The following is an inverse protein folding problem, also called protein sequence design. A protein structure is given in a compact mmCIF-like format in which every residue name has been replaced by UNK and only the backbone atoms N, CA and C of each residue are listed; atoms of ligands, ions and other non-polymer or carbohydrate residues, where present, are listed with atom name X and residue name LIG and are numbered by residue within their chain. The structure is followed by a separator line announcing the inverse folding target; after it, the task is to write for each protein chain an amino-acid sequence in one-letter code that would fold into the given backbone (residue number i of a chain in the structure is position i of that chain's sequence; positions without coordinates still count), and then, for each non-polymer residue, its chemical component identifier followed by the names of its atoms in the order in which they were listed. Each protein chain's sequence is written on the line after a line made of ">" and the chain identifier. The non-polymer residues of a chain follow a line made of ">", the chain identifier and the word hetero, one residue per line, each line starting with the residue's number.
data_IF_854013421463
#
_entry.id   IF_854013421463
#
_cell.length_a   1.000
_cell.length_b   1.000
_cell.length_c   1.000
_cell.angle_alpha   90.00
_cell.angle_beta   90.00
_cell.angle_gamma   90.00
#
_symmetry.space_group_name_H-M   'P 1'
#
loop_
_entity.id
_entity.type
_entity.pdbx_description
1 polymer ?
#
# COMPACT_ATOMS: atom_id res chain seq x y z
N UNK A 1 -6.83 -50.06 -43.57
CA UNK A 1 -7.67 -49.21 -43.29
C UNK A 1 -7.12 -48.63 -42.14
N UNK A 2 -7.19 -47.07 -42.09
CA UNK A 2 -6.42 -46.54 -40.75
C UNK A 2 -7.42 -46.12 -39.47
N UNK A 3 -7.54 -46.75 -38.51
CA UNK A 3 -7.90 -46.60 -37.27
C UNK A 3 -8.19 -44.89 -37.06
N UNK A 4 -9.39 -44.63 -37.13
CA UNK A 4 -9.66 -43.19 -36.54
C UNK A 4 -9.55 -42.88 -34.48
N UNK A 5 -8.73 -42.03 -34.60
CA UNK A 5 -8.27 -42.07 -32.69
C UNK A 5 -9.46 -40.87 -32.88
N UNK A 6 -10.39 -40.88 -32.04
CA UNK A 6 -11.08 -40.17 -31.65
C UNK A 6 -10.94 -39.24 -30.39
N UNK A 7 -11.04 -37.64 -30.76
CA UNK A 7 -10.27 -36.67 -30.08
C UNK A 7 -11.65 -36.85 -29.09
N UNK A 8 -10.81 -36.86 -27.58
CA UNK A 8 -11.94 -36.56 -26.75
C UNK A 8 -12.04 -35.04 -26.50
N UNK A 9 -13.28 -34.24 -25.64
CA UNK A 9 -13.31 -33.28 -25.45
C UNK A 9 -12.34 -32.37 -24.56
N UNK A 10 -11.60 -31.42 -25.01
CA UNK A 10 -10.88 -30.91 -24.19
C UNK A 10 -11.56 -30.31 -22.79
N UNK A 11 -10.49 -30.30 -21.95
CA UNK A 11 -11.51 -29.77 -20.65
C UNK A 11 -11.40 -28.55 -20.60
N UNK A 12 -13.05 -28.27 -21.07
CA UNK A 12 -13.15 -26.68 -20.88
C UNK A 12 -12.63 -26.16 -19.24
N UNK A 13 -11.49 -24.76 -19.00
CA UNK A 13 -10.78 -24.36 -18.46
C UNK A 13 -11.94 -23.40 -17.64
N UNK A 14 -12.78 -23.89 -16.44
CA UNK A 14 -13.72 -23.50 -15.61
C UNK A 14 -12.90 -22.72 -14.82
N UNK A 15 -13.14 -21.67 -15.05
CA UNK A 15 -12.17 -20.52 -14.70
C UNK A 15 -12.77 -20.24 -12.97
N UNK A 16 -12.16 -21.25 -11.88
CA UNK A 16 -12.56 -21.25 -10.79
C UNK A 16 -12.15 -19.59 -9.83
N UNK A 17 -13.05 -19.06 -9.68
CA UNK A 17 -12.75 -18.19 -9.11
C UNK A 17 -11.84 -17.99 -7.48
N UNK A 18 -10.46 -17.91 -8.06
CA UNK A 18 -9.41 -17.96 -7.31
C UNK A 18 -9.47 -17.29 -5.77
N UNK A 19 -10.44 -17.88 -5.11
CA UNK A 19 -10.73 -17.35 -3.85
C UNK A 19 -9.26 -17.16 -3.04
N UNK A 20 -8.70 -16.93 -3.71
CA UNK A 20 -6.96 -16.65 -3.19
C UNK A 20 -6.39 -15.18 -3.03
N UNK A 21 -7.09 -14.59 -3.85
CA UNK A 21 -6.67 -12.97 -4.60
C UNK A 21 -6.83 -11.92 -3.03
N UNK A 22 -5.78 -11.23 -2.58
CA UNK A 22 -5.80 -10.20 -1.48
C UNK A 22 -6.93 -9.31 -1.36
N UNK A 23 -7.36 -8.88 -2.60
CA UNK A 23 -8.10 -7.91 -2.83
C UNK A 23 -9.78 -8.56 -2.24
N UNK A 24 -9.92 -9.96 -2.72
CA UNK A 24 -11.18 -10.09 -2.06
C UNK A 24 -10.99 -10.67 -0.51
N UNK A 25 -10.37 -10.72 -0.01
CA UNK A 25 -9.71 -10.09 1.21
C UNK A 25 -9.89 -9.15 1.91
N UNK A 26 -9.38 -8.36 1.79
CA UNK A 26 -9.58 -7.07 1.43
C UNK A 26 -11.15 -6.62 1.95
N UNK A 27 -11.71 -6.61 1.09
CA UNK A 27 -13.35 -6.98 0.46
C UNK A 27 -14.23 -7.41 1.21
N UNK A 28 -13.84 -8.34 1.79
CA UNK A 28 -14.51 -9.14 2.59
C UNK A 28 -14.44 -8.55 3.97
N UNK A 29 -12.95 -8.04 4.81
CA UNK A 29 -12.62 -7.38 5.80
C UNK A 29 -13.69 -6.40 5.61
N UNK A 30 -13.29 -5.09 4.82
CA UNK A 30 -13.88 -4.42 4.89
C UNK A 30 -15.98 -4.00 5.28
N UNK A 31 -15.92 -4.97 4.39
CA UNK A 31 -17.79 -5.55 4.52
C UNK A 31 -17.93 -6.12 6.09
N UNK A 32 -16.93 -7.27 6.53
CA UNK A 32 -17.56 -6.97 7.78
C UNK A 32 -17.39 -6.15 8.87
N UNK A 33 -16.01 -5.39 8.62
CA UNK A 33 -16.24 -3.86 9.39
C UNK A 33 -17.19 -3.15 9.54
N UNK A 34 -17.70 -2.96 7.77
CA UNK A 34 -18.98 -1.89 7.69
C UNK A 34 -20.38 -2.95 8.53
N UNK A 35 -20.25 -4.00 8.60
CA UNK A 35 -21.50 -4.28 9.13
C UNK A 35 -21.45 -4.17 10.65
N UNK A 36 -20.04 -4.42 10.96
CA UNK A 36 -20.01 -3.89 12.65
C UNK A 36 -20.62 -2.86 12.74
N UNK A 37 -20.09 -1.94 11.96
CA UNK A 37 -20.56 -0.03 11.87
C UNK A 37 -21.71 -0.13 12.28
N UNK A 38 -22.93 -1.07 11.51
CA UNK A 38 -23.94 -0.99 11.38
C UNK A 38 -24.61 -1.40 13.52
N UNK A 39 -24.08 -2.59 13.46
CA UNK A 39 -24.04 -2.89 15.11
C UNK A 39 -24.16 -1.91 15.96
N UNK A 40 -22.96 -0.85 15.79
CA UNK A 40 -22.41 -0.35 16.83
C UNK A 40 -23.29 1.17 16.48
N UNK A 41 -23.55 1.71 15.30
CA UNK A 41 -24.61 2.52 14.66
C UNK A 41 -25.47 2.16 13.98
N UNK A 42 -26.60 1.94 14.19
CA UNK A 42 -27.44 1.36 13.40
C UNK A 42 -28.20 2.81 11.99
N UNK A 43 -27.74 4.19 12.45
CA UNK A 43 -27.93 4.95 11.21
C UNK A 43 -26.89 5.30 10.52
N UNK A 44 -25.49 4.33 10.33
CA UNK A 44 -24.10 4.36 10.09
C UNK A 44 -24.39 4.71 8.31
N UNK A 45 -25.38 3.83 7.45
CA UNK A 45 -25.77 3.89 5.95
C UNK A 45 -26.78 5.24 6.17
N UNK A 46 -27.08 5.83 7.14
CA UNK A 46 -28.51 7.08 6.91
C UNK A 46 -27.26 8.11 5.85
N UNK A 47 -27.78 7.93 4.63
CA UNK A 47 -27.64 9.17 3.81
C UNK A 47 -28.49 10.06 3.87
N UNK A 48 -28.07 11.58 3.49
CA UNK A 48 -29.28 12.86 3.84
C UNK A 48 -28.51 13.73 2.99
N UNK A 49 -29.60 13.88 1.89
CA UNK A 49 -28.97 15.43 0.87
C UNK A 49 -29.32 16.57 1.65
N UNK A 50 -28.51 17.58 2.18
CA UNK A 50 -28.81 18.93 2.22
C UNK A 50 -28.12 19.81 1.36
N UNK A 51 -28.83 21.00 0.93
CA UNK A 51 -28.25 21.72 -0.22
C UNK A 51 -27.92 21.30 -1.68
N UNK A 52 -28.35 19.95 -2.04
CA UNK A 52 -28.06 19.65 -3.37
C UNK A 52 -26.56 18.13 -2.89
N UNK A 53 -26.42 18.34 -1.77
CA UNK A 53 -24.74 18.06 -1.42
C UNK A 53 -25.35 16.59 -0.67
N UNK A 54 -24.67 15.49 -0.68
CA UNK A 54 -24.65 14.36 0.52
C UNK A 54 -23.56 14.39 1.36
N UNK A 55 -24.64 14.05 2.49
CA UNK A 55 -24.02 13.62 3.56
C UNK A 55 -24.16 12.23 4.14
N UNK A 56 -23.37 11.90 5.26
CA UNK A 56 -23.47 11.15 6.33
C UNK A 56 -22.64 10.36 6.40
N UNK A 57 -22.56 9.26 7.16
CA UNK A 57 -21.11 8.59 8.16
C UNK A 57 -20.45 7.62 6.49
N UNK A 58 -20.70 6.94 5.31
CA UNK A 58 -20.47 7.08 4.74
C UNK A 58 -19.77 7.69 3.51
N UNK A 59 -19.65 8.73 3.59
CA UNK A 59 -19.67 10.19 2.96
C UNK A 59 -18.21 10.42 3.24
N UNK A 60 -18.54 10.74 4.90
CA UNK A 60 -17.30 11.41 5.90
C UNK A 60 -16.05 10.06 5.75
N UNK A 61 -16.39 8.99 5.68
CA UNK A 61 -15.51 8.00 5.82
C UNK A 61 -14.76 8.14 3.96
N UNK A 62 -15.88 8.12 3.11
CA UNK A 62 -15.03 8.98 1.74
C UNK A 62 -13.82 9.88 2.22
N UNK A 63 -14.33 10.91 2.17
CA UNK A 63 -13.89 12.40 2.89
C UNK A 63 -12.63 12.37 3.55
N UNK A 64 -12.79 11.94 4.34
CA UNK A 64 -12.09 11.41 5.27
C UNK A 64 -10.36 10.38 5.05
N UNK A 65 -10.95 9.53 4.10
CA UNK A 65 -9.94 8.52 3.77
C UNK A 65 -9.30 8.63 2.32
N UNK A 66 -10.06 9.96 1.93
CA UNK A 66 -9.13 10.88 0.56
C UNK A 66 -7.63 11.24 0.53
N UNK A 67 -7.57 11.80 1.54
CA UNK A 67 -5.72 12.46 1.47
C UNK A 67 -5.27 11.37 1.76
N UNK A 68 -5.17 10.01 2.70
CA UNK A 68 -4.74 9.17 3.20
C UNK A 68 -4.40 8.36 1.41
N UNK A 69 -5.67 8.18 0.67
CA UNK A 69 -5.65 7.02 -0.17
C UNK A 69 -5.17 8.04 -1.51
N UNK A 70 -5.14 9.37 -1.74
CA UNK A 70 -4.38 10.15 -2.48
C UNK A 70 -2.84 9.73 -2.52
N UNK A 71 -2.42 9.54 -1.21
CA UNK A 71 -0.89 9.52 -0.54
C UNK A 71 -0.28 7.66 -1.58
N UNK A 72 -1.72 7.43 -0.79
CA UNK A 72 -0.90 5.53 -0.78
C UNK A 72 -1.49 5.21 -2.42
N UNK A 73 -2.48 6.33 -3.32
CA UNK A 73 -2.05 5.29 -5.06
C UNK A 73 -0.64 5.86 -5.02
N UNK A 74 0.20 6.86 -4.66
CA UNK A 74 0.99 7.71 -4.68
C UNK A 74 2.44 5.98 -4.67
N UNK A 75 2.25 5.49 -3.39
CA UNK A 75 3.10 5.12 -2.78
C UNK A 75 3.00 3.52 -3.16
N UNK A 76 1.54 3.39 -3.24
CA UNK A 76 1.52 2.12 -4.64
C UNK A 76 2.69 1.94 -5.65
N UNK A 77 2.81 3.16 -6.94
CA UNK A 77 4.04 2.93 -7.70
C UNK A 77 5.23 2.45 -7.01
N UNK A 78 5.60 3.61 -6.00
CA UNK A 78 6.86 3.31 -5.06
C UNK A 78 7.17 2.03 -4.74
N UNK A 79 6.07 1.40 -3.33
CA UNK A 79 6.39 0.51 -3.55
C UNK A 79 6.34 -1.04 -4.54
N UNK A 80 5.39 -0.81 -5.39
CA UNK A 80 5.89 -1.32 -7.00
C UNK A 80 6.75 -1.11 -7.43
N UNK A 81 7.81 -0.19 -7.47
CA UNK A 81 9.56 -0.28 -7.88
C UNK A 81 10.51 -0.50 -6.94
N UNK A 82 10.32 -1.23 -6.08
CA UNK A 82 10.88 -1.50 -4.52
C UNK A 82 10.92 -0.08 -3.73
N UNK A 83 10.61 0.93 -3.65
CA UNK A 83 10.91 1.94 -2.82
C UNK A 83 9.68 1.56 -1.63
N UNK A 84 10.08 2.54 -0.74
CA UNK A 84 9.30 3.15 0.63
C UNK A 84 9.45 4.48 0.50
N UNK A 85 8.18 5.25 0.57
CA UNK A 85 8.85 6.97 1.13
C UNK A 85 7.93 7.08 2.48
N UNK A 86 8.95 7.25 3.15
CA UNK A 86 8.40 7.95 4.53
C UNK A 86 8.31 9.05 4.73
N UNK A 87 8.91 10.03 3.75
CA UNK A 87 8.45 11.92 4.07
C UNK A 87 7.25 12.35 3.16
N UNK A 88 6.83 11.47 2.89
CA UNK A 88 5.36 11.85 2.15
C UNK A 88 4.72 12.56 3.46
N UNK A 89 4.56 12.12 4.55
CA UNK A 89 4.03 13.11 5.66
C UNK A 89 4.34 14.28 5.84
N UNK A 90 6.03 14.57 5.50
CA UNK A 90 6.80 15.56 5.88
C UNK A 90 6.55 16.65 4.57
N UNK A 91 6.43 15.92 3.18
CA UNK A 91 6.06 16.82 2.27
C UNK A 91 4.46 17.40 2.10
N UNK A 92 3.73 16.24 3.32
CA UNK A 92 2.01 17.16 3.16
C UNK A 92 2.83 18.04 3.92
N UNK A 93 3.12 18.33 5.43
CA UNK A 93 3.42 19.14 6.02
C UNK A 93 4.04 20.72 5.09
N UNK A 94 4.98 20.38 5.04
CA UNK A 94 5.88 21.44 4.25
C UNK A 94 4.63 22.41 3.04
N UNK A 95 4.25 21.71 2.81
CA UNK A 95 2.77 21.81 1.49
C UNK A 95 1.42 22.52 1.84
N UNK A 96 1.63 22.21 3.26
CA UNK A 96 0.61 23.22 3.69
C UNK A 96 0.79 24.25 4.68
N UNK A 97 2.40 24.20 5.51
CA UNK A 97 3.04 25.48 5.62
C UNK A 97 3.37 26.72 4.88
N UNK A 98 3.86 25.94 3.79
CA UNK A 98 3.86 26.99 2.57
C UNK A 98 2.34 27.82 1.88
N UNK A 99 1.73 27.08 1.60
CA UNK A 99 0.31 27.60 1.28
C UNK A 99 -0.19 28.22 2.47
N UNK A 100 -0.09 28.31 3.67
CA UNK A 100 -0.55 28.75 4.42
C UNK A 100 0.30 30.40 4.79
N UNK A 101 1.84 30.19 4.93
CA UNK A 101 2.45 31.24 4.57
C UNK A 101 2.19 32.18 3.36
N UNK A 102 1.90 31.61 2.45
CA UNK A 102 1.57 32.16 1.40
C UNK A 102 0.19 33.08 1.37
N UNK A 103 -0.29 32.69 2.16
CA UNK A 103 -2.19 33.06 2.23
C UNK A 103 -1.91 34.49 3.05
N UNK A 104 -1.14 34.18 4.55
CA UNK A 104 -0.84 35.06 5.81
C UNK A 104 -0.13 36.22 4.94
N UNK A 105 0.54 36.05 4.13
CA UNK A 105 1.96 37.25 3.97
C UNK A 105 1.53 37.97 2.53
N UNK A 106 -0.08 37.44 2.04
CA UNK A 106 -0.81 38.45 0.81
C UNK A 106 -0.75 39.89 1.49
N UNK A 107 -1.15 40.47 0.38
CA UNK A 107 -1.43 41.52 0.36
C UNK A 107 -3.04 41.87 0.39
N UNK A 108 -3.63 40.63 -0.06
CA UNK A 108 -4.95 40.45 0.39
C UNK A 108 -5.48 38.74 0.15
N UNK A 109 -5.34 38.27 1.53
CA UNK A 109 -5.27 36.69 1.75
C UNK A 109 -6.57 35.88 1.06
N UNK A 110 -7.78 37.07 0.67
CA UNK A 110 -9.02 36.87 0.43
C UNK A 110 -9.21 36.24 -0.98
N UNK A 111 -8.65 37.20 -1.66
CA UNK A 111 -8.49 36.88 -2.85
C UNK A 111 -8.32 35.43 -3.78
N UNK A 112 -9.05 35.07 -4.66
CA UNK A 112 -8.66 33.59 -5.71
C UNK A 112 -7.48 33.72 -6.08
N UNK A 113 -6.73 34.97 -6.62
CA UNK A 113 -6.01 34.77 -7.10
C UNK A 113 -4.53 34.25 -6.01
N UNK A 114 -4.72 34.78 -5.28
CA UNK A 114 -3.63 33.88 -3.45
C UNK A 114 -3.96 32.72 -3.36
N UNK A 115 -5.05 32.09 -3.54
CA UNK A 115 -5.43 31.09 -3.12
C UNK A 115 -4.43 29.84 -4.44
N UNK A 116 -4.70 30.46 -5.71
CA UNK A 116 -3.94 30.26 -6.62
C UNK A 116 -2.32 29.72 -6.75
N UNK A 117 -1.57 31.14 -6.36
CA UNK A 117 -0.34 31.40 -5.90
C UNK A 117 -0.04 30.53 -5.08
N UNK A 118 -0.64 30.22 -3.86
CA UNK A 118 -0.68 29.40 -2.62
C UNK A 118 -0.57 28.06 -3.08
N UNK A 119 -1.64 27.15 -3.85
CA UNK A 119 -1.69 26.22 -4.33
C UNK A 119 -0.04 26.22 -5.18
N UNK A 120 0.49 26.57 -6.33
CA UNK A 120 1.11 26.83 -7.38
C UNK A 120 2.07 26.73 -6.77
N UNK A 121 2.73 27.50 -5.68
CA UNK A 121 3.95 27.77 -4.96
C UNK A 121 4.14 26.25 -4.34
N UNK A 122 2.91 25.90 -3.26
CA UNK A 122 2.77 24.69 -2.28
C UNK A 122 3.34 23.66 -3.61
N UNK A 123 2.72 23.42 -4.45
CA UNK A 123 2.85 22.14 -5.68
C UNK A 123 4.46 22.19 -6.49
N UNK A 124 4.68 23.57 -6.58
CA UNK A 124 5.92 23.65 -6.87
C UNK A 124 7.16 23.61 -5.46
N UNK A 125 7.05 23.16 -4.41
CA UNK A 125 7.62 23.04 -3.33
C UNK A 125 7.51 21.02 -3.85
N UNK A 126 6.46 20.42 -3.05
CA UNK A 126 6.19 19.22 -3.60
C UNK A 126 6.96 18.97 -4.95
N UNK A 127 7.15 18.91 -5.56
CA UNK A 127 7.74 18.93 -7.02
C UNK A 127 9.34 18.39 -6.69
N UNK A 128 10.06 19.85 -6.24
CA UNK A 128 11.30 19.70 -5.68
C UNK A 128 11.87 18.52 -4.71
N UNK A 129 10.76 18.66 -3.84
CA UNK A 129 11.30 17.79 -2.43
C UNK A 129 11.23 16.00 -3.31
N UNK A 130 9.85 15.67 -4.16
CA UNK A 130 9.89 14.73 -5.08
C UNK A 130 10.95 14.17 -5.58
N UNK A 131 11.65 15.73 -6.73
CA UNK A 131 12.38 15.57 -7.58
C UNK A 131 13.96 15.16 -6.53
N UNK A 132 13.89 15.52 -5.34
CA UNK A 132 14.99 15.66 -4.54
C UNK A 132 15.02 13.62 -4.36
N UNK A 133 14.11 13.27 -4.12
CA UNK A 133 13.87 12.08 -3.53
C UNK A 133 14.28 10.76 -4.71
N UNK A 134 13.74 11.46 -5.67
CA UNK A 134 14.15 10.77 -6.73
C UNK A 134 15.39 10.63 -7.09
N UNK A 135 16.00 11.55 -7.14
CA UNK A 135 17.40 11.86 -7.58
C UNK A 135 17.62 10.99 -6.97
N UNK A 136 17.91 11.12 -5.55
CA UNK A 136 18.81 10.44 -4.45
C UNK A 136 18.56 8.60 -4.87
N UNK A 137 17.32 8.10 -5.18
CA UNK A 137 17.39 7.21 -4.99
C UNK A 137 17.52 6.56 -6.60
N UNK A 138 17.07 7.30 -7.45
CA UNK A 138 17.33 6.74 -9.16
C UNK A 138 18.51 7.26 -9.76
N UNK A 139 19.23 8.17 -9.14
CA UNK A 139 20.62 8.58 -9.75
C UNK A 139 21.68 7.92 -9.02
N UNK A 140 22.18 8.33 -7.85
CA UNK A 140 22.96 8.38 -6.68
C UNK A 140 22.68 6.92 -6.30
N UNK A 141 21.72 6.59 -5.94
CA UNK A 141 21.35 4.75 -5.92
C UNK A 141 21.31 4.38 -4.23
N UNK A 142 21.17 5.95 -3.33
CA UNK A 142 20.78 5.49 -2.02
C UNK A 142 19.67 4.78 -1.87
N UNK A 143 19.85 3.56 -1.07
CA UNK A 143 18.02 3.01 -0.63
C UNK A 143 17.35 3.98 -0.03
N UNK A 144 16.20 3.71 -1.34
CA UNK A 144 14.58 4.72 -0.72
C UNK A 144 14.38 4.44 0.75
N UNK A 145 14.78 3.92 1.64
CA UNK A 145 14.11 4.21 3.11
C UNK A 145 15.37 5.56 3.57
N UNK A 146 16.55 5.18 3.47
CA UNK A 146 17.58 6.33 3.97
C UNK A 146 16.70 7.62 3.55
N UNK A 147 17.11 7.37 2.14
CA UNK A 147 16.86 8.82 1.11
C UNK A 147 15.72 9.76 1.54
N UNK A 148 14.34 8.71 2.20
CA UNK A 148 12.89 9.26 2.44
C UNK A 148 13.01 9.49 3.89
N UNK A 149 14.29 8.91 4.82
CA UNK A 149 14.29 8.95 6.18
C UNK A 149 14.74 10.76 6.26
N UNK A 150 15.77 10.67 5.56
CA UNK A 150 16.46 11.98 5.49
C UNK A 150 15.30 13.09 5.05
N UNK A 151 14.99 13.32 4.19
CA UNK A 151 13.73 14.21 3.70
C UNK A 151 12.35 14.52 4.49
N UNK A 152 12.21 13.26 5.20
CA UNK A 152 11.20 13.56 6.46
C UNK A 152 11.44 14.38 7.70
N UNK A 153 13.16 13.37 8.15
CA UNK A 153 13.26 15.11 9.01
C UNK A 153 13.39 15.94 8.84
N UNK A 154 14.51 16.38 7.60
CA UNK A 154 14.65 17.83 7.09
C UNK A 154 13.35 18.33 6.54
N UNK A 155 12.10 17.91 5.88
CA UNK A 155 10.89 18.85 5.44
C UNK A 155 10.06 18.91 6.80
N UNK A 156 10.19 18.35 7.83
CA UNK A 156 9.62 18.19 8.76
C UNK A 156 10.05 20.14 9.62
N UNK A 157 11.73 19.89 9.71
CA UNK A 157 12.40 20.90 9.83
C UNK A 157 12.17 21.99 9.12
N UNK A 158 11.86 22.36 8.10
CA UNK A 158 11.48 22.85 6.74
C UNK A 158 10.39 23.62 6.64
N UNK A 159 9.49 22.42 7.50
CA UNK A 159 8.01 23.26 7.40
C UNK A 159 7.71 23.70 9.10
N UNK A 160 8.87 23.69 9.68
CA UNK A 160 8.87 24.49 11.10
C UNK A 160 9.67 26.10 11.05
N UNK A 161 10.42 25.99 9.87
CA UNK A 161 11.44 27.34 9.45
C UNK A 161 10.30 28.31 8.53
N UNK A 162 9.37 27.57 8.08
CA UNK A 162 8.90 28.43 6.94
C UNK A 162 7.55 28.79 7.91
N UNK A 163 7.47 28.42 9.19
CA UNK A 163 6.52 29.11 10.21
C UNK A 163 6.84 29.44 11.50
N UNK A 164 7.77 29.10 11.28
CA UNK A 164 8.35 30.18 12.89
C UNK A 164 8.29 29.20 14.01
N UNK A 165 8.14 27.50 13.55
CA UNK A 165 7.37 26.85 15.02
C UNK A 165 5.78 26.76 15.19
N UNK A 166 5.13 28.05 14.62
CA UNK A 166 3.92 28.31 14.99
C UNK A 166 2.54 27.57 14.24
N UNK A 167 1.63 27.85 14.33
CA UNK A 167 0.46 27.18 13.71
C UNK A 167 -0.11 28.46 13.21
N UNK A 168 0.03 28.00 11.75
CA UNK A 168 -0.71 29.33 11.10
C UNK A 168 -1.96 28.96 10.48
N UNK A 169 -2.83 30.18 10.80
CA UNK A 169 -4.44 30.25 10.20
C UNK A 169 -4.98 31.50 9.48
N UNK A 170 -5.49 30.83 8.26
CA UNK A 170 -5.12 31.87 7.47
C UNK A 170 -6.97 31.29 6.87
N UNK A 171 -8.00 32.10 6.28
CA UNK A 171 -8.84 31.91 5.75
C UNK A 171 -9.13 32.78 4.08
N UNK A 172 -9.26 31.68 3.43
CA UNK A 172 -9.56 32.47 1.54
C UNK A 172 -10.70 31.16 1.48
N UNK A 173 -11.98 32.17 0.84
CA UNK A 173 -13.23 31.09 0.41
C UNK A 173 -12.50 30.13 -0.57
N UNK A 174 -11.66 30.61 -1.12
CA UNK A 174 -11.20 29.57 -2.81
C UNK A 174 -10.43 28.57 -2.01
N UNK A 175 -9.30 28.80 -1.38
CA UNK A 175 -8.50 27.73 -0.91
C UNK A 175 -9.74 26.85 -0.19
N UNK A 176 -10.30 27.05 0.90
CA UNK A 176 -11.19 26.80 1.73
C UNK A 176 -12.07 25.52 1.03
N UNK A 177 -12.30 25.99 0.08
CA UNK A 177 -13.62 24.81 -1.07
C UNK A 177 -12.83 23.74 -1.02
N UNK A 178 -11.27 23.64 -1.16
CA UNK A 178 -10.36 22.41 -1.12
C UNK A 178 -10.68 21.63 -0.24
N UNK A 179 -11.24 22.08 1.06
CA UNK A 179 -11.46 21.62 2.25
C UNK A 179 -12.94 21.04 2.66
N UNK A 180 -13.80 21.82 2.53
CA UNK A 180 -14.97 21.98 2.60
C UNK A 180 -15.76 21.76 1.36
N UNK A 181 -15.52 22.54 -0.04
CA UNK A 181 -16.75 22.04 -0.96
C UNK A 181 -16.93 21.54 -1.34
N UNK A 182 -17.65 20.96 -2.61
CA UNK A 182 -18.43 19.64 -3.14
C UNK A 182 -18.12 20.15 -4.52
N UNK A 183 -18.35 18.84 -5.27
CA UNK A 183 -18.63 19.15 -7.04
C UNK A 183 -19.82 17.66 -7.03
N UNK A 184 -20.79 18.47 -7.71
CA UNK A 184 -21.71 17.45 -8.01
C UNK A 184 -22.43 16.39 -7.15
N UNK A 185 -22.31 17.54 -5.75
CA UNK A 185 -23.22 16.57 -4.56
C UNK A 185 -22.04 15.90 -3.70
N UNK A 186 -20.78 15.85 -3.94
CA UNK A 186 -19.60 14.70 -3.17
C UNK A 186 -18.94 15.88 -2.87
N UNK A 187 -18.11 15.44 -1.61
CA UNK A 187 -16.88 16.45 -1.26
C UNK A 187 -16.10 16.61 -2.67
N UNK A 188 -15.43 17.92 -2.40
CA UNK A 188 -14.21 17.95 -3.28
C UNK A 188 -12.83 17.14 -2.95
N UNK A 189 -12.54 16.66 -2.12
CA UNK A 189 -11.64 15.58 -2.02
C UNK A 189 -11.88 14.39 -2.84
N UNK A 190 -13.11 13.90 -2.22
CA UNK A 190 -12.98 12.53 -2.95
C UNK A 190 -13.25 12.59 -3.82
N UNK A 191 -13.71 13.49 -5.16
CA UNK A 191 -13.56 14.15 -6.35
C UNK A 191 -12.28 14.05 -6.68
N UNK A 192 -11.35 15.05 -6.57
CA UNK A 192 -10.24 14.92 -6.51
C UNK A 192 -9.67 13.48 -6.49
N UNK A 193 -9.52 13.23 -5.66
CA UNK A 193 -8.71 11.97 -4.99
C UNK A 193 -9.33 10.84 -6.47
N UNK A 194 -10.22 10.45 -6.66
CA UNK A 194 -11.11 9.53 -7.70
C UNK A 194 -10.65 9.47 -9.27
N UNK A 195 -10.60 11.52 -9.76
CA UNK A 195 -10.15 11.69 -10.12
C UNK A 195 -8.05 11.39 -10.62
N UNK A 196 -7.65 11.45 -9.83
CA UNK A 196 -6.31 11.03 -9.52
C UNK A 196 -6.23 9.55 -9.42
N UNK A 197 -6.83 9.41 -8.77
CA UNK A 197 -6.91 7.22 -8.91
C UNK A 197 -7.35 6.87 -10.55
N UNK A 198 -8.54 7.67 -10.90
CA UNK A 198 -8.75 7.27 -12.34
C UNK A 198 -7.87 7.52 -13.70
N UNK A 199 -7.33 8.74 -13.16
CA UNK A 199 -5.86 9.24 -14.10
C UNK A 199 -4.81 7.97 -13.84
N UNK A 200 -4.37 7.78 -13.13
CA UNK A 200 -3.18 6.41 -12.72
C UNK A 200 -4.01 5.25 -13.26
N UNK A 201 -5.00 4.74 -12.46
CA UNK A 201 -5.87 3.49 -13.35
C UNK A 201 -5.39 3.30 -14.80
N UNK A 202 -6.02 4.80 -15.72
CA UNK A 202 -6.07 4.59 -17.22
C UNK A 202 -4.39 4.40 -17.45
N UNK A 203 -3.48 5.31 -17.00
CA UNK A 203 -1.96 5.48 -17.30
C UNK A 203 -1.49 4.03 -17.45
N UNK A 204 -2.32 3.27 -15.86
CA UNK A 204 -1.17 2.19 -16.04
C UNK A 204 -1.90 0.81 -16.22
N UNK A 205 -3.36 1.55 -16.76
CA UNK A 205 -3.79 -0.31 -17.43
C UNK A 205 -3.75 0.01 -18.97
N UNK A 206 -3.99 1.60 -19.78
CA UNK A 206 -4.44 1.49 -20.94
C UNK A 206 -2.81 2.15 -21.78
N UNK A 207 -1.79 2.26 -20.84
CA UNK A 207 -0.22 2.32 -21.79
C UNK A 207 0.44 0.89 -20.67
N UNK A 208 1.61 1.40 -21.76
CA UNK A 208 2.48 0.78 -21.05
C UNK A 208 2.97 0.40 -19.80
N UNK A 209 2.74 2.09 -19.18
CA UNK A 209 3.48 2.44 -18.12
C UNK A 209 3.36 1.29 -16.89
N UNK A 210 2.37 0.60 -16.73
CA UNK A 210 2.04 -0.94 -15.43
C UNK A 210 2.85 -2.03 -15.55
N UNK A 211 3.02 -2.26 -16.95
CA UNK A 211 4.14 -3.24 -17.23
C UNK A 211 5.64 -2.71 -17.22
N UNK A 212 5.90 -1.57 -17.26
CA UNK A 212 7.45 -1.11 -16.93
C UNK A 212 7.43 -1.14 -15.30
N UNK A 213 6.56 -0.74 -14.66
CA UNK A 213 6.77 -0.07 -13.23
C UNK A 213 6.58 -1.89 -12.86
N UNK A 214 6.27 -2.84 -13.54
CA UNK A 214 6.05 -4.51 -12.94
C UNK A 214 6.96 -4.62 -13.57
N UNK A 215 7.56 -4.49 -14.73
CA UNK A 215 9.29 -4.70 -15.03
C UNK A 215 10.34 -4.55 -13.85
N UNK A 216 10.63 -3.26 -13.69
CA UNK A 216 11.61 -2.66 -12.92
C UNK A 216 11.53 -3.40 -11.21
N UNK A 217 10.55 -3.36 -11.04
CA UNK A 217 9.57 -3.57 -9.49
C UNK A 217 10.14 -5.29 -9.76
N UNK A 218 10.65 -5.81 -10.74
CA UNK A 218 10.38 -7.68 -10.67
C UNK A 218 12.34 -8.01 -10.72
N UNK A 219 12.80 -6.83 -11.72
CA UNK A 219 14.65 -6.86 -11.61
C UNK A 219 14.76 -5.64 -12.56
N UNK A 220 15.36 -4.67 -11.07
CA UNK A 220 15.53 -3.38 -12.47
C UNK A 220 16.77 -3.68 -13.71
N UNK A 221 17.84 -4.84 -13.00
CA UNK A 221 18.84 -4.85 -13.81
C UNK A 221 18.16 -5.55 -15.44
N UNK A 222 17.45 -6.77 -14.92
CA UNK A 222 16.73 -7.16 -16.10
C UNK A 222 16.11 -6.32 -16.86
N UNK A 223 15.41 -5.70 -16.35
CA UNK A 223 14.61 -4.25 -16.87
C UNK A 223 15.76 -3.16 -17.83
N UNK A 224 17.06 -2.65 -17.30
CA UNK A 224 17.47 -2.13 -17.83
C UNK A 224 18.21 -2.51 -19.09
N UNK A 225 18.61 -4.06 -18.70
CA UNK A 225 19.31 -4.63 -20.10
C UNK A 225 18.11 -5.16 -21.35
N UNK A 226 16.66 -4.85 -21.06
CA UNK A 226 15.73 -5.40 -21.58
C UNK A 226 15.17 -3.84 -22.39
N UNK A 227 16.03 -2.94 -22.64
CA UNK A 227 16.24 -1.35 -22.82
C UNK A 227 15.68 0.03 -21.68
N UNK A 228 14.63 -1.01 -20.73
CA UNK A 228 13.81 0.27 -20.09
C UNK A 228 14.66 0.46 -18.80
N UNK A 229 14.23 1.99 -19.10
CA UNK A 229 14.96 3.37 -18.48
C UNK A 229 14.33 3.61 -17.06
N UNK A 230 14.60 2.07 -16.04
CA UNK A 230 14.67 1.84 -14.42
C UNK A 230 14.26 3.29 -14.15
N UNK A 231 15.94 3.78 -14.29
CA UNK A 231 15.91 5.26 -13.49
C UNK A 231 15.02 5.89 -13.74
N UNK A 232 14.65 6.46 -14.76
CA UNK A 232 13.38 7.35 -15.27
C UNK A 232 12.00 7.29 -14.63
N UNK A 233 11.74 5.53 -14.35
CA UNK A 233 10.99 5.40 -13.83
C UNK A 233 10.60 5.50 -12.31
N UNK A 234 11.65 5.37 -12.03
CA UNK A 234 11.72 5.38 -10.48
C UNK A 234 12.04 6.94 -9.93
N UNK A 235 12.21 7.95 -10.39
CA UNK A 235 12.62 9.35 -10.59
C UNK A 235 10.68 9.35 -10.62
N UNK A 236 10.37 9.02 -11.70
CA UNK A 236 9.29 10.06 -11.83
C UNK A 236 7.76 9.22 -11.31
N UNK A 237 8.42 8.13 -10.41
CA UNK A 237 7.42 7.84 -9.06
C UNK A 237 7.65 8.41 -8.43
N UNK A 238 8.71 9.07 -7.44
CA UNK A 238 8.98 9.41 -6.31
C UNK A 238 8.08 10.62 -6.51
N UNK A 239 8.72 11.55 -8.10
CA UNK A 239 8.02 13.17 -8.38
C UNK A 239 6.19 12.86 -7.84
N UNK A 240 5.61 11.63 -8.24
CA UNK A 240 4.33 11.71 -8.32
C UNK A 240 3.99 11.30 -7.17
N UNK A 241 4.41 11.08 -6.07
CA UNK A 241 4.25 10.59 -4.51
C UNK A 241 4.10 11.78 -3.92
N UNK A 242 5.40 12.73 -4.25
CA UNK A 242 5.06 14.05 -3.59
C UNK A 242 4.20 14.53 -4.01
N UNK A 243 4.10 14.66 -5.16
CA UNK A 243 2.57 15.62 -5.82
C UNK A 243 1.51 15.54 -5.10
N UNK A 244 1.35 13.59 -5.15
CA UNK A 244 0.25 13.45 -4.62
C UNK A 244 -0.16 14.29 -3.00
N UNK A 245 1.16 13.95 -2.15
CA UNK A 245 1.20 14.00 -0.38
C UNK A 245 1.05 15.97 -0.62
N UNK A 246 1.70 16.60 -1.84
CA UNK A 246 1.31 18.16 -1.86
C UNK A 246 -0.30 18.60 -1.46
N UNK A 247 -0.72 17.86 -2.39
CA UNK A 247 -2.40 17.96 -2.63
C UNK A 247 -2.93 17.26 -1.82
N UNK A 248 -2.45 16.41 -1.23
CA UNK A 248 -3.39 15.73 0.27
C UNK A 248 -3.09 16.69 1.23
N UNK A 249 -1.53 17.63 1.29
CA UNK A 249 -1.66 18.47 2.68
C UNK A 249 -3.00 19.85 2.13
N UNK A 250 -2.43 20.18 1.26
CA UNK A 250 -3.42 21.27 0.81
C UNK A 250 -5.02 21.08 1.27
N UNK A 251 -5.25 19.73 0.28
CA UNK A 251 -6.32 19.07 1.21
C UNK A 251 -6.86 19.34 3.09
N UNK A 252 -5.57 18.74 3.49
CA UNK A 252 -6.04 18.58 4.99
C UNK A 252 -5.93 19.85 5.66
N UNK A 253 -5.14 20.59 5.13
CA UNK A 253 -5.09 21.94 5.89
C UNK A 253 -6.50 22.93 5.20
N UNK A 254 -6.71 22.68 4.53
CA UNK A 254 -7.57 23.79 4.20
C UNK A 254 -8.91 22.82 4.44
N UNK A 255 -8.99 21.90 4.80
CA UNK A 255 -10.66 21.27 5.86
C UNK A 255 -10.82 21.89 7.54
N UNK A 256 -9.04 22.51 7.42
CA UNK A 256 -8.87 22.56 9.41
C UNK A 256 -8.83 24.08 9.08
N UNK A 257 -8.48 24.88 8.08
CA UNK A 257 -8.34 26.35 7.79
C UNK A 257 -7.08 26.71 8.96
N UNK A 258 -6.01 25.77 8.97
CA UNK A 258 -4.81 25.59 9.62
C UNK A 258 -4.10 24.90 9.22
N UNK A 259 -2.62 25.52 9.04
CA UNK A 259 -1.40 24.54 8.71
C UNK A 259 -0.92 24.21 10.30
N UNK A 260 -0.66 23.01 11.30
CA UNK A 260 0.46 23.06 12.47
C UNK A 260 1.24 22.14 11.60
N UNK A 261 2.87 22.84 11.50
CA UNK A 261 4.17 22.17 11.23
C UNK A 261 4.44 20.82 11.30
N UNK A 262 4.08 20.81 12.81
CA UNK A 262 4.50 19.63 14.10
C UNK A 262 3.33 18.30 13.86
N UNK A 263 2.24 18.33 13.62
CA UNK A 263 0.87 17.32 13.63
C UNK A 263 0.78 17.52 12.28
N UNK A 264 0.38 18.34 11.07
CA UNK A 264 0.16 18.38 9.83
C UNK A 264 0.42 16.75 9.02
N UNK A 265 -0.41 15.74 8.72
CA UNK A 265 -0.17 14.33 8.04
C UNK A 265 1.14 13.44 9.00
N UNK A 266 1.26 13.71 10.26
CA UNK A 266 2.11 12.71 10.98
C UNK A 266 1.33 11.75 11.34
N UNK A 267 2.47 10.49 10.63
CA UNK A 267 2.45 9.20 10.85
C UNK A 267 1.23 8.70 9.18
N UNK A 268 0.79 9.57 8.43
CA UNK A 268 0.10 9.50 7.34
C UNK A 268 1.05 8.72 6.34
N UNK A 269 2.28 8.26 5.91
CA UNK A 269 3.13 7.33 5.65
C UNK A 269 2.87 6.07 6.06
N UNK A 270 2.57 6.16 6.89
CA UNK A 270 2.48 4.66 7.87
C UNK A 270 1.09 4.01 7.45
N UNK A 271 -0.30 5.17 7.40
CA UNK A 271 -1.27 4.64 7.28
C UNK A 271 -1.45 4.23 5.34
N UNK A 272 -0.63 4.92 4.44
CA UNK A 272 -0.21 4.99 3.20
C UNK A 272 0.28 3.43 2.87
N UNK A 273 1.17 3.19 3.32
CA UNK A 273 2.19 1.75 3.40
C UNK A 273 1.39 0.84 3.74
N UNK A 274 0.68 0.74 5.01
CA UNK A 274 -0.59 0.24 5.33
C UNK A 274 -1.49 -0.34 4.44
N UNK A 275 -2.42 0.95 4.06
CA UNK A 275 -3.28 0.30 2.93
C UNK A 275 -2.52 -0.09 1.85
N UNK A 276 -1.73 0.30 1.50
CA UNK A 276 -0.72 -0.55 -0.18
C UNK A 276 -0.96 -2.01 -0.13
N UNK A 277 -0.27 -2.40 1.57
CA UNK A 277 -0.10 -3.92 2.04
C UNK A 277 -1.01 -4.55 1.85
N UNK A 278 -2.33 -4.09 2.55
CA UNK A 278 -3.36 -4.69 2.96
C UNK A 278 -4.00 -5.00 1.83
N UNK A 279 -4.00 -3.78 0.96
CA UNK A 279 -4.16 -3.92 -0.48
C UNK A 279 -3.51 -5.26 -1.25
N UNK A 280 -2.45 -5.60 -1.06
CA UNK A 280 -2.11 -6.74 -1.71
C UNK A 280 -1.15 -6.63 -2.08
N UNK A 281 -0.87 -5.63 -2.38
CA UNK A 281 0.38 -4.79 -3.01
C UNK A 281 2.05 -5.28 -2.48
N UNK A 282 2.95 -6.43 -3.42
CA UNK A 282 4.26 -6.77 -2.41
C UNK A 282 5.12 -5.93 -2.20
N UNK A 283 5.44 -5.80 -0.82
CA UNK A 283 6.39 -5.08 -0.82
C UNK A 283 8.08 -5.38 -1.31
N UNK A 284 8.52 -6.11 -1.55
CA UNK A 284 9.21 -6.65 -2.57
C UNK A 284 9.39 -6.61 -4.04
N UNK A 285 8.27 -5.41 -4.60
CA UNK A 285 8.03 -5.04 -5.37
C UNK A 285 7.36 -6.30 -6.75
N UNK A 286 7.16 -5.02 -8.27
CA UNK A 286 7.15 -5.94 -9.05
C UNK A 286 5.22 -6.34 -9.17
N UNK A 287 4.54 -6.65 -8.19
CA UNK A 287 2.99 -6.59 -8.29
C UNK A 287 2.08 -5.44 -7.28
N UNK A 288 1.40 -5.11 -7.99
CA UNK A 288 0.58 -4.04 -7.08
C UNK A 288 -0.86 -3.77 -7.57
N UNK A 289 -1.65 -3.55 -6.76
CA UNK A 289 -3.10 -3.34 -6.94
C UNK A 289 -3.70 -1.95 -6.61
N UNK A 290 -4.12 -1.37 -7.65
CA UNK A 290 -4.73 0.23 -7.18
C UNK A 290 -6.35 -0.36 -6.51
N UNK A 291 -7.08 -1.20 -6.83
CA UNK A 291 -7.98 -1.66 -6.33
C UNK A 291 -7.91 -1.95 -4.95
N UNK A 292 -6.97 -2.62 -5.24
CA UNK A 292 -6.63 -3.36 -3.23
C UNK A 292 -5.97 -2.03 -2.29
N UNK A 293 -5.30 -0.93 -2.83
CA UNK A 293 -5.20 0.48 -2.17
C UNK A 293 -6.30 1.29 -1.87
N UNK A 294 -7.35 1.03 -2.63
CA UNK A 294 -8.44 1.96 -2.27
C UNK A 294 -9.39 1.22 -1.23
N UNK A 295 -9.34 -0.56 -1.17
CA UNK A 295 -9.88 -0.96 0.02
C UNK A 295 -9.70 -1.19 1.31
N UNK A 296 -7.86 -1.08 1.45
CA UNK A 296 -6.80 -1.00 2.23
C UNK A 296 -7.48 0.58 3.12
N UNK A 297 -7.10 1.87 2.24
CA UNK A 297 -7.07 3.26 2.78
C UNK A 297 -8.76 3.14 3.41
N UNK A 298 -9.77 2.42 2.78
CA UNK A 298 -11.22 2.88 3.46
C UNK A 298 -11.43 1.77 4.24
N UNK A 299 -10.48 0.41 4.44
CA UNK A 299 -10.58 -0.14 5.51
C UNK A 299 -9.84 0.85 6.86
N UNK A 300 -9.01 1.07 6.65
CA UNK A 300 -8.28 1.75 7.94
C UNK A 300 -9.20 3.70 7.96
N UNK A 301 -9.75 4.44 7.60
CA UNK A 301 -10.45 5.07 7.48
C UNK A 301 -12.19 4.66 8.37
N UNK A 302 -12.56 3.61 7.56
CA UNK A 302 -13.73 3.15 8.21
C UNK A 302 -13.69 2.48 9.75
N UNK A 303 -11.96 2.19 10.07
CA UNK A 303 -11.73 1.52 11.03
C UNK A 303 -11.39 3.27 12.21
N UNK A 304 -10.80 3.89 11.65
CA UNK A 304 -10.72 5.19 12.24
C UNK A 304 -11.72 5.73 12.66
N UNK A 305 -13.10 5.96 12.34
CA UNK A 305 -14.56 6.13 12.39
C UNK A 305 -15.13 5.76 13.15
N UNK A 306 -15.39 4.37 13.30
CA UNK A 306 -15.82 3.06 13.94
C UNK A 306 -15.26 3.52 15.71
N UNK A 307 -13.90 3.54 16.05
CA UNK A 307 -13.44 3.83 17.13
C UNK A 307 -13.68 5.23 17.47
N UNK A 308 -13.81 6.25 16.91
CA UNK A 308 -14.53 7.21 17.19
C UNK A 308 -15.69 7.38 17.49
N UNK A 309 -16.92 6.44 16.85
CA UNK A 309 -18.55 6.33 16.68
C UNK A 309 -18.81 5.96 18.14
N UNK A 310 -17.61 4.62 18.37
CA UNK A 310 -17.57 4.44 20.10
C UNK A 310 -17.07 5.14 21.19
N UNK A 311 -16.78 6.57 20.74
CA UNK A 311 -16.50 7.35 21.86
C UNK A 311 -15.13 7.20 22.63
N UNK A 312 -13.84 6.24 21.86
CA UNK A 312 -12.36 6.09 22.00
C UNK A 312 -11.51 7.96 21.73
N UNK A 313 -11.18 8.32 22.74
CA UNK A 313 -10.59 9.49 22.47
C UNK A 313 -9.49 9.36 21.22
N UNK A 314 -9.05 10.43 20.98
CA UNK A 314 -8.38 10.63 19.62
C UNK A 314 -6.88 9.50 19.66
N UNK A 315 -6.36 10.06 21.82
CA UNK A 315 -5.25 9.49 21.76
C UNK A 315 -4.93 8.03 21.73
N UNK A 316 -5.89 7.58 21.61
CA UNK A 316 -6.02 5.81 21.90
C UNK A 316 -6.17 5.26 20.13
N UNK A 317 -6.60 6.02 19.16
CA UNK A 317 -7.02 5.67 18.10
C UNK A 317 -5.89 4.64 17.36
N UNK A 318 -4.59 5.53 17.87
CA UNK A 318 -3.29 4.69 17.06
C UNK A 318 -2.91 3.21 17.55
N UNK A 319 -2.92 3.04 18.60
CA UNK A 319 -3.30 1.57 20.12
C UNK A 319 -4.40 0.65 19.65
N UNK A 320 -5.88 1.23 19.31
CA UNK A 320 -6.91 0.22 18.88
C UNK A 320 -6.57 -0.18 17.47
N UNK A 321 -6.00 0.93 16.23
CA UNK A 321 -5.67 0.63 15.08
C UNK A 321 -4.98 -0.56 15.13
N UNK A 322 -3.37 -0.23 15.51
CA UNK A 322 -2.82 -1.49 16.07
C UNK A 322 -2.98 -2.59 16.03
N UNK A 323 -4.11 -2.94 16.41
CA UNK A 323 -4.64 -3.78 17.35
C UNK A 323 -5.46 -4.75 16.58
N UNK A 324 -5.89 -4.23 15.66
CA UNK A 324 -7.24 -4.45 14.83
C UNK A 324 -6.50 -4.69 13.42
N UNK A 325 -5.36 -3.86 13.48
CA UNK A 325 -4.62 -4.36 12.11
C UNK A 325 -3.83 -5.64 11.91
N UNK A 326 -3.44 -5.81 13.40
CA UNK A 326 -2.55 -7.19 13.64
C UNK A 326 -4.04 -8.29 13.91
N UNK A 327 -5.16 -7.91 14.07
CA UNK A 327 -6.29 -9.34 13.81
C UNK A 327 -6.51 -9.50 12.51
N UNK A 328 -6.37 -8.69 11.67
CA UNK A 328 -6.24 -8.19 10.47
C UNK A 328 -5.62 -9.21 9.38
N UNK A 329 -4.52 -8.91 9.59
CA UNK A 329 -3.35 -9.55 8.94
C UNK A 329 -3.32 -11.13 9.30
N UNK A 330 -3.28 -11.62 11.05
CA UNK A 330 -3.51 -12.43 11.22
C UNK A 330 -4.21 -13.33 10.25
N UNK A 331 -5.89 -12.95 10.38
CA UNK A 331 -6.81 -13.18 9.49
C UNK A 331 -6.88 -13.52 8.19
N UNK A 332 -5.67 -12.66 7.96
CA UNK A 332 -5.12 -12.91 5.94
C UNK A 332 -4.21 -14.20 5.96
N UNK A 333 -3.45 -14.12 6.92
CA UNK A 333 -2.01 -15.63 7.08
C UNK A 333 -2.18 -16.39 6.69
N UNK A 334 -1.98 -17.06 4.96
CA UNK A 334 -1.48 -17.87 4.64
C UNK A 334 -2.05 -19.03 5.29
N UNK A 335 -0.91 -19.33 6.95
CA UNK A 335 -1.12 -20.34 7.69
C UNK A 335 -2.55 -20.67 8.64
N UNK A 336 -2.75 -19.47 9.16
CA UNK A 336 -4.15 -19.30 9.50
C UNK A 336 -4.85 -19.96 8.67
N UNK A 337 -4.85 -19.20 7.31
CA UNK A 337 -6.34 -19.84 6.49
C UNK A 337 -6.72 -21.37 5.99
N UNK A 338 -5.11 -21.52 6.40
CA UNK A 338 -4.98 -23.51 6.11
C UNK A 338 -5.65 -24.39 7.43
N UNK A 339 -5.48 -23.73 8.80
CA UNK A 339 -5.88 -24.37 9.72
C UNK A 339 -7.19 -24.00 9.76
N UNK A 340 -8.08 -22.80 9.04
CA UNK A 340 -9.53 -22.93 9.42
C UNK A 340 -9.86 -24.20 8.09
N UNK A 341 -9.24 -23.57 6.82
CA UNK A 341 -9.65 -24.57 5.62
C UNK A 341 -10.13 -26.40 6.26
N UNK A 342 -8.98 -26.60 7.16
CA UNK A 342 -8.81 -27.71 7.58
C UNK A 342 -9.92 -28.07 7.98
N UNK A 343 -10.63 -27.44 8.98
CA UNK A 343 -11.98 -27.32 10.00
C UNK A 343 -13.03 -27.87 8.74
N UNK A 344 -13.04 -27.31 7.66
CA UNK A 344 -14.20 -27.58 6.49
C UNK A 344 -14.46 -29.10 5.90
N UNK A 345 -12.73 -29.58 5.74
CA UNK A 345 -13.14 -30.70 5.34
C UNK A 345 -13.43 -31.83 6.72
N UNK A 346 -14.48 -32.04 6.52
CA UNK A 346 -15.62 -33.11 7.83
C UNK A 346 -14.20 -34.35 7.17
N UNK A 347 -14.56 -35.56 8.80
CA UNK A 347 -13.53 -36.72 7.90
C UNK A 347 -14.15 -37.75 6.76
N UNK A 348 -13.71 -37.47 5.71
CA UNK A 348 -14.89 -38.34 4.76
C UNK A 348 -13.76 -39.09 4.34
N UNK A 349 -14.00 -39.85 4.51
CA UNK A 349 -13.31 -41.46 3.93
C UNK A 349 -11.42 -41.61 3.70
N UNK A 350 -10.77 -42.15 4.42
CA UNK A 350 -9.86 -42.83 4.55
C UNK A 350 -10.17 -44.11 3.23
N UNK A 351 -9.46 -43.38 2.49
CA UNK A 351 -9.50 -44.37 1.57
C UNK A 351 -8.26 -45.46 1.77
N UNK A 352 -7.98 -46.44 2.62
CA UNK A 352 -6.46 -47.29 2.52
C UNK A 352 -5.68 -47.61 1.65
N UNK A 353 -4.64 -46.80 1.36
CA UNK A 353 -3.60 -47.16 0.50
C UNK A 353 -3.20 -48.62 0.07
N UNK A 354 -4.28 -49.05 -1.09
CA UNK A 354 -3.89 -50.10 -1.35
C UNK A 354 -2.68 -50.77 -1.93
N UNK A 355 -2.70 -52.08 -0.81
CA UNK A 355 -1.10 -52.26 -0.93
C UNK A 355 -0.82 -53.10 -2.30
N UNK A 356 0.69 -52.71 -3.02
CA UNK A 356 0.80 -53.10 -4.32
C UNK A 356 1.43 -54.79 -4.02
N UNK A 357 0.46 -55.56 -5.37
CA UNK A 357 0.82 -56.76 -4.98
C UNK A 357 1.84 -56.91 -5.80
N UNK A 358 3.27 -57.09 -5.27
CA UNK A 358 4.03 -57.58 -6.47
C UNK A 358 3.91 -58.59 -7.42
N UNK A 359 4.73 -58.40 -8.71
CA UNK A 359 4.50 -59.77 -9.91
C UNK A 359 5.27 -60.69 -9.10
N UNK A 360 4.24 -61.96 -9.62
CA UNK A 360 4.76 -63.10 -9.51
C UNK A 360 6.08 -63.81 -10.39
N UNK A 361 7.25 -63.57 -9.70
CA UNK A 361 8.49 -64.08 -10.44
C UNK A 361 8.21 -65.41 -11.31
N UNK A 362 8.75 -65.59 -12.81
CA UNK A 362 8.73 -66.92 -12.96
C UNK A 362 9.39 -66.72 -14.72
N UNK A 363 10.35 -67.91 -14.05
CA UNK A 363 11.97 -68.09 -15.24
C UNK A 363 12.89 -66.89 -15.42
N UNK A 364 13.88 -67.27 -14.08
CA UNK A 364 15.10 -66.88 -14.69
C UNK A 364 15.77 -68.13 -15.37
N UNK A 365 16.90 -68.30 -16.32
CA UNK A 365 17.71 -68.92 -16.43
C UNK A 365 19.16 -68.10 -16.83
N UNK A 366 19.80 -67.87 -16.34
CA UNK A 366 21.52 -67.18 -16.62
C UNK A 366 22.40 -66.94 -15.56
N UNK A 367 23.75 -68.01 -15.85
CA UNK A 367 24.46 -68.79 -15.04
C UNK A 367 25.34 -67.53 -13.82
N UNK A 368 25.35 -67.49 -12.67
CA UNK A 368 26.23 -66.99 -12.25
C UNK A 368 27.88 -66.54 -12.61
N UNK A 369 28.12 -65.90 -12.29
CA UNK A 369 29.95 -65.85 -12.56
C UNK A 369 30.75 -65.05 -11.24
N UNK A 370 32.11 -65.43 -10.95
CA UNK A 370 32.06 -65.46 -9.54
C UNK A 370 32.85 -64.18 -8.19
N UNK A 371 32.89 -64.31 -7.12
CA UNK A 371 33.54 -63.78 -6.48
C UNK A 371 35.09 -63.08 -6.33
N UNK A 372 35.43 -61.73 -6.23
CA UNK A 372 36.68 -61.39 -5.92
C UNK A 372 36.61 -60.95 -4.57
N UNK A 373 37.34 -60.72 -3.54
CA UNK A 373 37.54 -60.75 -1.78
C UNK A 373 38.92 -59.41 -1.69
N UNK A 374 38.63 -58.74 -1.15
CA UNK A 374 39.70 -58.19 -0.12
C UNK A 374 39.31 -56.76 0.43
N UNK A 375 39.27 -56.84 1.94
CA UNK A 375 39.74 -56.44 3.08
C UNK A 375 40.38 -54.95 3.29
N UNK A 376 39.85 -54.34 4.60
CA UNK A 376 39.81 -53.51 5.92
C UNK A 376 41.22 -52.69 5.52
N UNK A 377 41.62 -52.15 6.81
CA UNK A 377 40.89 -51.85 7.41
C UNK A 377 40.62 -50.06 8.15
N UNK A 378 40.12 -50.45 9.35
CA UNK A 378 40.04 -48.57 10.04
C UNK A 378 40.93 -47.86 10.68
N UNK A 379 40.58 -46.78 10.96
CA UNK A 379 41.96 -45.90 11.78
C UNK A 379 41.00 -44.93 12.62
N UNK A 380 40.68 -45.10 13.93
CA UNK A 380 40.82 -44.45 14.84
C UNK A 380 41.88 -43.74 15.34
N UNK A 381 41.30 -42.10 16.09
CA UNK A 381 41.05 -41.77 17.24
C UNK A 381 41.30 -40.34 17.56
N UNK A 382 40.64 -40.04 18.71
CA UNK A 382 40.78 -38.50 19.63
C UNK A 382 40.75 -37.43 19.15
N UNK A 383 39.80 -35.99 19.58
CA UNK A 383 39.79 -35.67 21.02
C UNK A 383 41.17 -35.17 21.14
N UNK A 384 41.17 -33.61 21.33
CA UNK A 384 40.83 -32.64 22.42
C UNK A 384 41.00 -31.55 22.52
N UNK A 385 39.90 -30.37 22.99
CA UNK A 385 40.81 -29.15 23.67
C UNK A 385 41.07 -27.68 23.16
N UNK A 386 39.98 -27.06 23.86
CA UNK A 386 40.63 -25.56 23.91
C UNK A 386 39.94 -24.79 23.39
N UNK A 387 38.86 -24.16 22.83
CA UNK A 387 38.97 -22.55 22.83
C UNK A 387 39.01 -21.88 24.11
N UNK A 388 40.04 -20.83 24.26
CA UNK A 388 40.10 -19.73 25.22
C UNK A 388 40.68 -18.83 24.19
N UNK A 389 39.68 -17.20 24.07
CA UNK A 389 40.20 -16.23 24.95
C UNK A 389 40.12 -15.04 23.88
N UNK A 390 39.44 -13.84 24.12
CA UNK A 390 39.27 -12.30 24.52
C UNK A 390 39.55 -12.01 23.35
N UNK A 391 38.40 -10.78 23.40
CA UNK A 391 38.54 -9.56 23.24
C UNK A 391 39.54 -8.12 22.20
N UNK A 392 39.04 -7.90 21.15
CA UNK A 392 39.33 -6.88 20.87
C UNK A 392 38.07 -5.87 20.50
#
# INVERSE_FOLDING_TARGET
>A
MPETSSAGPSPTRRRRLDTGSPVIWAAAALLVLLLFNVVVNPGFFGLRIQDGHLFGSPVDVLKNAAPTLLIAVGMTLVIATRGIDLSVGAVLAVSGAVAFTVVEGAADPTSASTAVIAVLTALAVGLVLGAWNGFLVSVVGIQPIIATLVLMTAGRGLAMMVTDGQIITAENPAFSWLGGGFVLGLPAQVVITLGVLLAVAALTRRTALGMLIEAVGTNPEAARLAGIRSRSITWTVYVFVAVTATVAGLMTTANISAADPSRAGLFIELDAILAVVIGGTSLAGGRYSLVGTVLGALILQTLTTTVLTMGVPDEYIRLFKAVVIIAVFLLQAPRIRAALGRRRAGPGTSTSPAVPVPPVDGDDPRPLAPADVDTRPAVTTTADTTEQGVLR
#
